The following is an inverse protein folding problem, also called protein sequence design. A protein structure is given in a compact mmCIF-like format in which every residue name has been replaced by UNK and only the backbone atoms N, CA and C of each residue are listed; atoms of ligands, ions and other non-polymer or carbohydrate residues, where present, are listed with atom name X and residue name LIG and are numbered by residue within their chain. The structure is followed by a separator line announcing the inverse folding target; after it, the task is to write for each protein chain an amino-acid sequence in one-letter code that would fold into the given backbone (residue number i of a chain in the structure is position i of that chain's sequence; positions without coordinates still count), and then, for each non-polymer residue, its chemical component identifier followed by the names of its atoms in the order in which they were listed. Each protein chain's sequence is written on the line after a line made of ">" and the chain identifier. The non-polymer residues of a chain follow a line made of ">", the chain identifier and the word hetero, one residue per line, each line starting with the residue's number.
data_IF_866996554043
#
_entry.id   IF_866996554043
#
_cell.length_a   1.000
_cell.length_b   1.000
_cell.length_c   1.000
_cell.angle_alpha   90.00
_cell.angle_beta   90.00
_cell.angle_gamma   90.00
#
_symmetry.space_group_name_H-M   'P 1'
#
loop_
_entity.id
_entity.type
_entity.pdbx_description
1 polymer ?
#
# COMPACT_ATOMS: atom_id res chain seq x y z
N UNK A 1 2.15 -21.81 6.97
CA UNK A 1 3.30 -20.63 6.07
C UNK A 1 2.99 -19.56 7.16
N UNK A 2 3.48 -18.72 7.43
CA UNK A 2 3.43 -17.36 7.98
C UNK A 2 3.66 -16.08 7.20
N UNK A 3 2.76 -15.22 7.63
CA UNK A 3 2.29 -14.10 6.60
C UNK A 3 3.83 -13.03 7.25
N UNK A 4 4.24 -12.48 6.40
CA UNK A 4 5.34 -10.94 7.02
C UNK A 4 4.36 -10.19 7.54
N UNK A 5 4.65 -9.38 8.52
CA UNK A 5 3.67 -8.14 9.06
C UNK A 5 4.83 -7.30 8.46
N UNK A 6 4.00 -6.17 8.23
CA UNK A 6 4.71 -4.77 7.11
C UNK A 6 4.51 -3.54 8.45
N UNK A 7 5.42 -3.65 9.02
CA UNK A 7 5.59 -2.28 9.55
C UNK A 7 6.48 -1.25 9.05
N UNK A 8 6.77 -0.85 8.11
CA UNK A 8 7.60 0.18 7.76
C UNK A 8 6.53 0.61 6.47
N UNK A 9 6.77 2.48 5.98
CA UNK A 9 6.27 2.48 4.75
C UNK A 9 7.15 1.88 3.65
N UNK A 10 7.98 2.05 4.03
CA UNK A 10 9.28 1.30 3.10
C UNK A 10 9.08 0.04 2.17
N UNK A 11 8.42 -1.10 3.00
CA UNK A 11 8.33 -2.28 2.88
C UNK A 11 6.34 -2.54 2.48
N UNK A 12 5.59 -0.96 2.54
CA UNK A 12 4.48 -1.37 2.07
C UNK A 12 4.34 -0.41 0.53
N UNK A 13 5.35 0.05 0.43
CA UNK A 13 5.53 0.89 -1.03
C UNK A 13 6.37 -0.42 -1.84
N UNK A 14 6.95 -1.41 -1.06
CA UNK A 14 7.55 -2.08 -2.33
C UNK A 14 6.38 -3.05 -2.20
N UNK A 15 5.58 -3.36 -1.19
CA UNK A 15 4.24 -4.62 -1.61
C UNK A 15 3.28 -3.67 -2.82
N UNK A 16 3.43 -2.08 -2.39
CA UNK A 16 2.47 -2.01 -3.48
C UNK A 16 3.01 -1.75 -4.95
N UNK A 17 4.22 -1.82 -4.84
CA UNK A 17 4.96 -1.20 -6.31
C UNK A 17 5.13 -3.00 -6.94
N UNK A 18 5.48 -3.71 -6.39
CA UNK A 18 4.82 -5.15 -6.88
C UNK A 18 4.01 -6.13 -7.11
N UNK A 19 2.57 -5.37 -5.93
CA UNK A 19 1.55 -6.04 -6.61
C UNK A 19 0.67 -4.93 -8.06
N UNK A 20 1.21 -3.70 -8.44
CA UNK A 20 0.97 -2.95 -8.92
C UNK A 20 1.34 -3.89 -10.66
N UNK A 21 2.49 -3.95 -9.99
CA UNK A 21 3.48 -3.87 -11.38
C UNK A 21 2.40 -5.81 -12.23
N UNK A 22 2.46 -7.03 -10.80
CA UNK A 22 1.88 -8.02 -11.13
C UNK A 22 0.20 -8.06 -11.35
N UNK A 23 -0.24 -6.71 -11.50
CA UNK A 23 -1.42 -6.76 -12.27
C UNK A 23 -1.70 -5.64 -13.93
N UNK A 24 -0.45 -5.00 -13.70
CA UNK A 24 -0.13 -4.36 -14.98
C UNK A 24 -0.60 -2.88 -15.13
N UNK A 25 -0.42 -2.62 -14.13
CA UNK A 25 -0.88 -0.68 -14.40
C UNK A 25 -0.19 -0.19 -13.54
N UNK A 26 -0.36 1.10 -14.31
CA UNK A 26 1.10 1.81 -14.61
C UNK A 26 0.70 2.72 -13.33
N UNK A 27 1.96 3.48 -12.63
CA UNK A 27 1.92 4.51 -11.79
C UNK A 27 1.02 5.30 -11.97
N UNK A 28 0.25 6.10 -13.20
CA UNK A 28 -0.40 7.18 -13.51
C UNK A 28 -1.83 6.49 -13.76
N UNK A 29 -2.46 5.22 -13.90
CA UNK A 29 -3.18 4.31 -14.23
C UNK A 29 -3.71 3.84 -12.26
N UNK A 30 -2.53 3.56 -11.70
CA UNK A 30 -3.62 3.54 -10.17
C UNK A 30 -3.65 4.90 -9.84
N UNK A 31 -2.72 6.27 -9.89
CA UNK A 31 -2.98 7.30 -9.42
C UNK A 31 -4.97 7.46 -9.28
N UNK A 32 -4.73 7.27 -10.83
CA UNK A 32 -6.89 7.43 -11.64
C UNK A 32 -7.45 6.51 -10.67
N UNK A 33 -6.74 5.39 -10.68
CA UNK A 33 -7.95 4.06 -9.82
C UNK A 33 -7.92 4.63 -8.54
N UNK A 34 -7.04 5.42 -7.61
CA UNK A 34 -6.98 6.04 -6.01
C UNK A 34 -7.90 6.50 -6.21
N UNK A 35 -7.29 7.87 -7.31
CA UNK A 35 -7.76 9.64 -6.77
C UNK A 35 -6.73 10.13 -6.15
N UNK A 36 -5.83 9.87 -6.47
CA UNK A 36 -4.77 10.32 -5.97
C UNK A 36 -3.59 10.85 -7.08
N UNK A 37 -2.29 11.29 -6.64
CA UNK A 37 -1.56 11.70 -7.91
C UNK A 37 -0.30 10.41 -8.31
N UNK A 38 0.01 10.84 -9.45
CA UNK A 38 1.37 9.80 -10.14
C UNK A 38 2.62 10.45 -8.89
N UNK A 39 2.75 11.66 -8.92
CA UNK A 39 3.31 11.35 -7.79
C UNK A 39 3.31 10.82 -6.10
N UNK A 40 2.48 10.56 -5.66
CA UNK A 40 2.21 10.05 -4.12
C UNK A 40 2.47 8.56 -4.84
N UNK A 41 2.04 8.12 -5.50
CA UNK A 41 2.41 6.84 -6.04
C UNK A 41 3.82 6.84 -5.48
N UNK A 42 4.91 7.16 -6.44
CA UNK A 42 5.77 7.19 -6.77
C UNK A 42 6.60 7.37 -5.76
N UNK A 43 6.04 8.38 -4.39
CA UNK A 43 6.68 8.56 -3.60
C UNK A 43 6.66 7.40 -2.43
N UNK A 44 5.34 7.09 -2.45
CA UNK A 44 4.94 5.73 -1.73
C UNK A 44 6.19 4.61 -1.83
N UNK A 45 5.94 4.01 -3.43
CA UNK A 45 7.04 2.96 -3.57
C UNK A 45 8.40 3.50 -3.63
N UNK A 46 8.28 4.41 -3.24
CA UNK A 46 10.20 4.42 -3.24
C UNK A 46 10.75 4.85 -1.56
N UNK A 47 9.04 4.51 -0.82
CA UNK A 47 9.66 4.47 0.69
C UNK A 47 9.19 5.50 1.53
N UNK A 48 8.77 7.07 0.99
CA UNK A 48 8.80 8.15 1.69
C UNK A 48 7.81 8.16 2.80
N UNK A 49 8.57 8.42 4.20
CA UNK A 49 7.98 7.93 5.49
C UNK A 49 6.88 8.81 5.41
N UNK A 50 7.02 10.06 4.94
CA UNK A 50 5.79 11.10 5.30
C UNK A 50 4.75 11.22 4.57
N UNK A 51 3.84 10.44 4.69
CA UNK A 51 2.74 9.83 3.35
C UNK A 51 1.37 10.39 4.25
N UNK A 52 0.57 10.39 3.74
CA UNK A 52 -1.12 10.98 3.86
C UNK A 52 -1.72 9.07 4.02
N UNK A 53 -2.15 8.79 5.28
CA UNK A 53 -2.64 7.64 5.51
C UNK A 53 -4.16 7.15 4.62
N UNK A 54 -4.82 8.29 4.22
CA UNK A 54 -5.99 8.37 4.25
C UNK A 54 -5.71 8.07 2.01
N UNK A 55 -4.85 8.13 1.64
CA UNK A 55 -4.40 8.18 0.43
C UNK A 55 -3.51 6.83 0.18
N UNK A 56 -2.55 6.28 1.51
CA UNK A 56 -2.51 5.32 1.31
C UNK A 56 -3.43 4.20 1.23
N UNK A 57 -4.35 4.10 2.06
CA UNK A 57 -5.83 3.58 2.05
C UNK A 57 -6.29 3.40 0.64
N UNK A 58 -6.06 4.40 0.23
CA UNK A 58 -7.39 4.67 -0.98
C UNK A 58 -6.19 3.93 -2.13
N UNK A 59 -5.16 3.74 -2.11
CA UNK A 59 -4.13 3.36 -3.12
C UNK A 59 -4.16 1.72 -3.17
N UNK A 60 -4.19 1.23 -1.37
CA UNK A 60 -4.36 -0.21 -1.58
C UNK A 60 -5.30 -0.93 -1.51
N UNK A 61 -6.62 -0.28 -1.17
CA UNK A 61 -8.32 -0.78 -1.86
C UNK A 61 -8.24 -0.74 -3.31
N UNK A 62 -7.49 0.50 -4.37
CA UNK A 62 -7.83 0.08 -5.28
C UNK A 62 -6.47 -0.97 -6.04
N UNK A 63 -6.03 -1.42 -5.52
CA UNK A 63 -5.29 -2.72 -5.84
C UNK A 63 -5.65 -3.87 -5.43
N UNK A 64 -6.97 -3.85 -4.63
CA UNK A 64 -7.74 -5.01 -4.13
C UNK A 64 -6.89 -5.70 -3.06
N UNK A 65 -5.82 -5.04 -2.29
CA UNK A 65 -5.09 -5.67 -0.98
C UNK A 65 -6.12 -5.07 0.08
N UNK A 66 -6.11 -6.17 1.15
CA UNK A 66 -6.83 -5.83 2.66
C UNK A 66 -5.73 -5.19 3.51
N UNK A 67 -6.23 -4.15 4.09
CA UNK A 67 -5.35 -3.66 5.58
C UNK A 67 -5.65 -4.16 6.40
N UNK A 68 -4.89 -5.30 7.43
CA UNK A 68 -5.54 -5.36 8.65
C UNK A 68 -4.52 -5.02 9.90
N UNK A 69 -5.59 -4.65 11.07
CA UNK A 69 -4.45 -3.85 12.31
C UNK A 69 -4.90 -4.43 13.45
N UNK A 70 -4.55 -5.19 13.89
CA UNK A 70 -4.80 -6.00 15.20
C UNK A 70 -4.61 -5.53 16.45
N UNK A 71 -4.90 -5.66 17.69
CA UNK A 71 -4.84 -5.03 18.75
C UNK A 71 -4.16 -6.37 19.58
N UNK A 72 -3.01 -6.14 20.50
CA UNK A 72 -3.05 -7.38 21.09
C UNK A 72 -3.68 -8.32 21.83
N UNK A 73 -4.81 -7.81 22.30
CA UNK A 73 -5.88 -8.30 23.14
C UNK A 73 -6.27 -9.12 21.75
N UNK A 74 -6.88 -8.86 20.58
CA UNK A 74 -7.76 -9.32 19.53
C UNK A 74 -7.09 -10.74 18.63
N UNK A 75 -5.49 -10.39 18.81
CA UNK A 75 -5.14 -11.45 17.84
C UNK A 75 -4.61 -12.53 18.82
N UNK A 76 -4.50 -12.98 20.59
CA UNK A 76 -4.03 -13.53 20.77
C UNK A 76 -4.78 -15.01 21.19
N UNK A 77 -5.92 -15.42 19.88
CA UNK A 77 -6.27 -16.62 20.04
C UNK A 77 -5.82 -17.80 19.35
#
# INVERSE_FOLDING_TARGET
>A
MTKKALLTVEEIGQLVCQTRKEQGVTQRELAMLSQTGTRFISDLENGKATCQIGKLLAVVQALGMDVHIYSPWERGE
#
